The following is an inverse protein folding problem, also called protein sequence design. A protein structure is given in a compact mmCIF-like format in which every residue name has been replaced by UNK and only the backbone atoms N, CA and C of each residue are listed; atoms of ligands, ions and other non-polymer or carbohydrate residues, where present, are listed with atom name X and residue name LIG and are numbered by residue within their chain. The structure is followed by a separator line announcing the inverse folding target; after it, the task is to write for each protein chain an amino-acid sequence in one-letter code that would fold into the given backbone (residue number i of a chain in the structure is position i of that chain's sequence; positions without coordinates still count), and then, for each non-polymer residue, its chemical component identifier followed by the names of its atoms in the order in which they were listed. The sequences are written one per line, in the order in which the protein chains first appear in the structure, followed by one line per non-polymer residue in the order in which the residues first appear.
data_IF_318100300623
#
_entry.id   IF_318100300623
#
_cell.length_a   1.000
_cell.length_b   1.000
_cell.length_c   1.000
_cell.angle_alpha   90.00
_cell.angle_beta   90.00
_cell.angle_gamma   90.00
#
_symmetry.space_group_name_H-M   'P 1'
#
loop_
_entity.id
_entity.type
_entity.pdbx_description
1 polymer ?
#
# COMPACT_ATOMS: atom_id res chain seq x y z
N UNK A 1 23.48 9.79 14.32
CA UNK A 1 23.86 9.65 15.63
C UNK A 1 24.78 8.15 15.58
N UNK A 2 24.02 7.47 16.11
CA UNK A 2 24.41 5.66 16.14
C UNK A 2 24.79 4.94 15.06
N UNK A 3 24.16 4.53 14.08
CA UNK A 3 24.65 4.92 12.33
C UNK A 3 25.72 5.15 12.33
N UNK A 4 26.04 6.17 12.26
CA UNK A 4 27.52 7.11 11.57
C UNK A 4 28.02 7.00 12.39
N UNK A 5 28.40 6.97 14.16
CA UNK A 5 29.31 6.62 14.74
C UNK A 5 29.73 4.96 14.38
N UNK A 6 28.69 3.95 14.19
CA UNK A 6 28.91 2.66 13.56
C UNK A 6 29.57 2.60 12.15
N UNK A 7 29.83 3.67 11.53
CA UNK A 7 30.39 3.56 9.67
C UNK A 7 28.91 2.51 9.47
N UNK A 8 28.01 2.83 9.39
CA UNK A 8 26.90 2.39 8.62
C UNK A 8 26.32 3.34 8.23
N UNK A 9 25.77 3.24 6.05
CA UNK A 9 25.17 4.06 5.99
C UNK A 9 23.60 4.57 6.08
N UNK A 10 22.89 3.11 6.47
CA UNK A 10 21.82 2.51 6.89
C UNK A 10 21.18 1.64 7.73
N UNK A 11 20.71 1.43 8.39
CA UNK A 11 19.88 0.31 9.41
C UNK A 11 19.74 -0.56 8.19
N UNK A 12 20.62 -2.07 9.12
CA UNK A 12 20.13 -3.11 8.00
C UNK A 12 18.85 -3.96 8.47
N UNK A 13 17.96 -3.39 9.63
CA UNK A 13 16.46 -4.14 9.65
C UNK A 13 15.75 -3.70 8.49
N UNK A 14 15.71 -2.52 7.96
CA UNK A 14 14.76 -2.25 7.34
C UNK A 14 15.35 -2.69 5.78
N UNK A 15 16.21 -2.78 5.45
CA UNK A 15 17.13 -3.55 4.29
C UNK A 15 16.38 -5.53 4.19
N UNK A 16 16.83 -5.57 5.63
CA UNK A 16 16.17 -7.05 5.24
C UNK A 16 15.04 -7.64 5.31
N UNK A 17 14.25 -6.65 5.81
CA UNK A 17 12.92 -6.47 5.78
C UNK A 17 12.09 -6.68 4.66
N UNK A 18 12.71 -5.29 3.65
CA UNK A 18 12.44 -5.58 3.00
C UNK A 18 12.77 -6.07 1.48
N UNK A 19 14.10 -6.85 1.86
CA UNK A 19 14.32 -8.25 0.98
C UNK A 19 13.40 -9.10 1.03
N UNK A 20 13.15 -9.40 2.21
CA UNK A 20 12.22 -10.77 2.75
C UNK A 20 11.25 -10.43 2.39
N UNK A 21 10.27 -8.95 2.04
CA UNK A 21 9.10 -8.83 1.42
C UNK A 21 9.09 -9.14 -0.38
N UNK A 22 10.36 -8.62 -0.71
CA UNK A 22 10.17 -8.84 -2.38
C UNK A 22 10.81 -10.59 -2.39
N UNK A 23 11.36 -10.77 -1.78
CA UNK A 23 11.28 -13.00 -1.89
C UNK A 23 10.14 -13.75 -1.61
N UNK A 24 9.31 -13.39 -0.76
CA UNK A 24 7.77 -13.81 -0.74
C UNK A 24 7.19 -13.17 -1.79
N UNK A 25 7.32 -12.22 -2.66
CA UNK A 25 6.67 -12.23 -3.82
C UNK A 25 5.30 -11.10 -2.86
N UNK A 26 5.72 -10.42 -2.02
CA UNK A 26 4.72 -9.27 -1.18
C UNK A 26 4.44 -8.12 -2.32
N UNK A 27 3.56 -7.45 -1.72
CA UNK A 27 3.40 -5.94 -1.66
C UNK A 27 2.36 -5.57 -1.18
N UNK A 28 2.10 -4.42 -0.73
CA UNK A 28 1.73 -3.61 0.39
C UNK A 28 0.26 -2.39 -0.54
N UNK A 29 -0.79 -2.67 -0.38
CA UNK A 29 -1.80 -1.55 -0.67
C UNK A 29 -1.95 -0.65 0.89
N UNK A 30 -2.82 0.45 0.54
CA UNK A 30 -3.12 1.17 1.45
C UNK A 30 -4.50 1.35 1.27
N UNK A 31 -5.01 1.41 2.77
CA UNK A 31 -6.36 2.22 2.99
C UNK A 31 -6.67 3.45 3.80
N UNK A 32 -6.74 4.78 3.66
CA UNK A 32 -6.48 5.88 3.85
C UNK A 32 -7.96 6.54 3.91
N UNK A 33 -7.91 7.02 5.38
CA UNK A 33 -9.61 8.17 5.75
C UNK A 33 -9.50 8.22 6.93
N UNK A 34 -10.30 8.93 7.39
CA UNK A 34 -10.22 9.49 9.33
C UNK A 34 -11.44 7.98 9.03
N UNK A 35 -11.01 6.98 10.82
CA UNK A 35 -9.84 7.39 11.72
C UNK A 35 -8.62 6.44 11.47
N UNK A 36 -8.51 5.61 10.37
CA UNK A 36 -7.54 4.75 10.41
C UNK A 36 -6.97 4.97 8.84
N UNK A 37 -5.91 4.80 8.96
CA UNK A 37 -4.86 4.88 7.61
C UNK A 37 -4.00 3.58 8.04
N UNK A 38 -4.02 2.35 7.22
CA UNK A 38 -3.04 1.12 6.89
C UNK A 38 -2.67 0.45 5.68
N UNK A 39 -1.70 -0.07 6.26
CA UNK A 39 -0.82 -1.01 5.14
C UNK A 39 -1.48 -1.89 5.42
N UNK A 40 -1.58 -3.13 3.96
CA UNK A 40 -2.20 -4.40 4.27
C UNK A 40 -1.34 -5.26 3.01
N UNK A 41 -0.96 -6.22 3.19
CA UNK A 41 0.07 -6.81 2.67
C UNK A 41 -1.01 -8.24 1.86
N UNK A 42 -0.77 -8.13 0.30
CA UNK A 42 -1.11 -9.25 -0.58
C UNK A 42 0.34 -9.52 -1.12
N UNK A 43 -0.31 -10.62 -2.00
CA UNK A 43 0.92 -11.14 -3.11
C UNK A 43 0.77 -10.19 -4.39
N UNK A 44 1.72 -10.09 -4.94
CA UNK A 44 1.94 -9.34 -6.12
C UNK A 44 1.27 -9.97 -7.32
N UNK A 45 0.76 -9.87 -7.88
CA UNK A 45 -0.16 -10.14 -8.84
C UNK A 45 -1.63 -10.33 -8.11
N UNK A 46 -2.20 -10.58 -7.21
CA UNK A 46 -3.26 -10.97 -6.13
C UNK A 46 -3.96 -9.20 -6.80
N UNK A 47 -5.69 -10.13 -7.25
CA UNK A 47 -6.45 -9.34 -7.76
C UNK A 47 -7.42 -8.01 -6.69
N UNK A 48 -8.17 -7.50 -6.98
CA UNK A 48 -8.84 -6.78 -6.59
C UNK A 48 -9.84 -7.54 -5.33
N UNK A 49 -10.90 -8.57 -5.73
CA UNK A 49 -11.41 -9.28 -4.79
C UNK A 49 -10.67 -10.01 -3.77
N UNK A 50 -9.30 -10.18 -4.27
CA UNK A 50 -8.52 -11.38 -3.17
C UNK A 50 -7.99 -10.46 -2.09
N UNK A 51 -7.66 -8.68 -2.78
CA UNK A 51 -7.04 -7.60 -1.79
C UNK A 51 -8.08 -7.42 -0.62
N UNK A 52 -9.00 -7.03 -1.06
CA UNK A 52 -10.57 -6.92 -0.22
C UNK A 52 -10.41 -7.87 0.50
N UNK A 53 -10.67 -9.11 0.47
CA UNK A 53 -10.72 -10.43 1.16
C UNK A 53 -9.53 -10.13 2.31
N UNK A 54 -8.26 -9.47 2.33
CA UNK A 54 -7.33 -9.33 3.56
C UNK A 54 -7.93 -8.40 3.85
N UNK A 55 -9.18 -7.36 4.18
CA UNK A 55 -9.96 -6.50 4.72
C UNK A 55 -10.57 -7.33 5.84
N UNK A 56 -11.74 -7.99 4.89
CA UNK A 56 -12.89 -8.39 5.53
C UNK A 56 -13.14 -9.94 4.13
N UNK A 57 -13.36 -10.89 4.61
CA UNK A 57 -13.42 -12.11 3.39
C UNK A 57 -15.13 -11.86 3.30
N UNK A 58 -16.08 -11.37 3.68
CA UNK A 58 -17.59 -10.71 3.60
C UNK A 58 -17.32 -10.02 2.30
N UNK A 59 -15.99 -8.79 1.89
CA UNK A 59 -16.06 -7.93 0.94
C UNK A 59 -15.19 -8.38 -0.43
N UNK A 60 -14.70 -9.43 -0.08
CA UNK A 60 -14.36 -10.54 -1.64
C UNK A 60 -15.36 -11.30 -1.57
N UNK A 61 -16.21 -11.91 -0.96
CA UNK A 61 -17.31 -12.16 -1.70
C UNK A 61 -18.66 -11.50 -2.55
N UNK A 62 -18.80 -10.37 -1.63
CA UNK A 62 -19.61 -9.06 -2.72
C UNK A 62 -18.86 -8.28 -3.45
N UNK A 63 -17.72 -8.63 -3.43
CA UNK A 63 -16.68 -7.67 -4.18
C UNK A 63 -17.49 -7.16 -5.86
N UNK A 64 -17.76 -5.59 -5.73
CA UNK A 64 -18.48 -5.06 -6.79
C UNK A 64 -17.54 -4.55 -8.00
N UNK A 65 -16.51 -3.85 -6.87
CA UNK A 65 -15.84 -2.28 -7.82
C UNK A 65 -14.76 -2.42 -6.33
N UNK A 66 -13.71 -1.60 -6.68
CA UNK A 66 -12.83 -0.93 -5.86
C UNK A 66 -12.61 0.60 -6.68
N UNK A 67 -12.38 1.62 -5.72
CA UNK A 67 -12.04 3.07 -5.76
C UNK A 67 -10.26 2.71 -5.82
N UNK A 68 -9.50 3.15 -6.66
CA UNK A 68 -7.79 2.69 -6.51
C UNK A 68 -7.66 3.85 -7.57
N UNK A 69 -6.50 4.85 -6.58
CA UNK A 69 -5.37 5.52 -7.51
C UNK A 69 -4.06 4.99 -6.66
N UNK A 70 -3.32 5.29 -7.91
CA UNK A 70 -1.90 5.08 -7.16
C UNK A 70 -1.19 6.57 -6.43
N UNK A 71 -0.18 5.66 -5.95
CA UNK A 71 0.52 6.14 -4.61
C UNK A 71 1.10 6.99 -5.13
N UNK A 72 1.93 7.36 -6.17
CA UNK A 72 2.84 8.59 -6.46
C UNK A 72 1.46 9.74 -7.19
N UNK A 73 0.17 9.32 -7.71
CA UNK A 73 -0.63 10.47 -7.80
C UNK A 73 -1.48 10.90 -6.97
N UNK A 74 -1.75 9.97 -6.02
CA UNK A 74 -2.43 10.90 -4.74
C UNK A 74 -1.50 11.42 -4.06
N UNK A 75 -0.08 11.11 -4.10
CA UNK A 75 0.51 12.50 -3.35
C UNK A 75 0.90 13.49 -4.35
N UNK A 76 0.99 13.43 -5.49
CA UNK A 76 1.24 14.95 -6.24
C UNK A 76 0.02 15.29 -6.25
N UNK A 77 -1.44 14.67 -5.74
CA UNK A 77 -2.71 15.46 -5.56
C UNK A 77 -2.54 15.67 -4.35
N UNK A 78 -1.95 15.48 -3.05
CA UNK A 78 -2.11 16.11 -2.03
C UNK A 78 -3.89 15.59 -1.57
N UNK A 79 -4.90 15.31 -2.52
CA UNK A 79 -6.03 14.61 -1.93
C UNK A 79 -6.63 13.70 -2.42
N UNK A 80 -7.43 12.75 -1.73
CA UNK A 80 -8.23 12.07 -2.51
C UNK A 80 -9.33 12.96 -3.71
N UNK A 81 -10.04 13.54 -2.75
CA UNK A 81 -10.98 14.24 -3.57
C UNK A 81 -9.95 15.54 -4.58
N UNK A 82 -8.98 15.94 -4.97
CA UNK A 82 -8.41 16.58 -6.54
C UNK A 82 -7.83 15.41 -6.76
N UNK A 83 -7.40 14.18 -6.37
CA UNK A 83 -7.14 13.38 -7.42
C UNK A 83 -8.42 12.70 -8.26
N UNK A 84 -9.22 12.72 -7.69
CA UNK A 84 -10.83 12.25 -8.14
C UNK A 84 -11.32 13.39 -9.08
N UNK A 85 -11.03 14.97 -8.65
CA UNK A 85 -11.38 15.82 -10.12
C UNK A 85 -10.87 16.04 -11.10
N UNK A 86 -9.21 15.27 -10.73
CA UNK A 86 -8.26 14.82 -11.94
C UNK A 86 -8.07 13.86 -12.68
N UNK A 87 -9.80 13.10 -12.42
CA UNK A 87 -9.41 12.09 -13.10
C UNK A 87 -8.65 10.31 -12.79
N UNK A 88 -7.69 10.72 -11.87
CA UNK A 88 -6.72 9.74 -11.05
C UNK A 88 -7.36 8.68 -10.23
N UNK A 89 -8.26 8.74 -10.08
CA UNK A 89 -9.08 7.55 -9.38
C UNK A 89 -10.25 6.81 -10.24
N UNK A 90 -9.93 5.79 -9.98
CA UNK A 90 -10.35 4.18 -10.87
C UNK A 90 -11.30 3.69 -10.15
N UNK A 91 -12.31 3.33 -11.23
CA UNK A 91 -13.12 2.02 -10.51
C UNK A 91 -12.76 0.60 -11.04
#
# INVERSE_FOLDING_TARGET
VFLEDAGLKEAALPTFIHAAYRLLNLVTFLTAGDPEVRAWTVRQGSRAPEAAGVIHSDIERGFIKAEIVAYDDLIAAGSYATARERGKVRL
#
